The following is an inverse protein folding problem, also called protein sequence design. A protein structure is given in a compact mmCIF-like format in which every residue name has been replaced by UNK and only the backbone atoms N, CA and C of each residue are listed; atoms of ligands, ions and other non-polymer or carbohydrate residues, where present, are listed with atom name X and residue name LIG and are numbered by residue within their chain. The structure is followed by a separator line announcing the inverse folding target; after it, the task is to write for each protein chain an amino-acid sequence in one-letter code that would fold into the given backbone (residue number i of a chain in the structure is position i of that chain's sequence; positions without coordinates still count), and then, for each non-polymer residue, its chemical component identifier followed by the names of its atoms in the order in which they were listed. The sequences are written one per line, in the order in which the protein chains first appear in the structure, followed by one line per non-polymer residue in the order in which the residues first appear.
data_IF_138337592891
#
_entry.id   IF_138337592891
#
_cell.length_a   1.000
_cell.length_b   1.000
_cell.length_c   1.000
_cell.angle_alpha   90.00
_cell.angle_beta   90.00
_cell.angle_gamma   90.00
#
_symmetry.space_group_name_H-M   'P 1'
#
loop_
_entity.id
_entity.type
_entity.pdbx_description
1 polymer ?
#
# COMPACT_ATOMS: atom_id res chain seq x y z
N UNK A 1 -46.55 13.70 62.16
CA UNK A 1 -46.48 15.10 62.63
C UNK A 1 -45.60 16.04 62.09
N UNK A 2 -45.41 17.04 62.01
CA UNK A 2 -44.97 18.30 61.65
C UNK A 2 -43.91 18.35 61.35
N UNK A 3 -44.42 18.84 59.07
CA UNK A 3 -42.87 19.40 58.81
C UNK A 3 -42.54 20.93 59.74
N UNK A 4 -41.34 21.29 58.96
CA UNK A 4 -41.11 22.89 58.99
C UNK A 4 -40.86 23.49 57.75
N UNK A 5 -40.96 23.80 57.45
CA UNK A 5 -40.41 24.57 55.52
C UNK A 5 -39.96 25.97 56.18
N UNK A 6 -38.92 26.60 55.24
CA UNK A 6 -39.11 28.07 54.95
C UNK A 6 -37.29 28.53 54.05
N UNK A 7 -37.97 28.66 52.44
CA UNK A 7 -37.58 29.33 51.83
C UNK A 7 -37.72 30.37 51.90
N UNK A 8 -37.32 31.31 50.30
CA UNK A 8 -36.07 32.10 50.21
C UNK A 8 -36.41 34.07 50.14
N UNK A 9 -35.51 34.75 49.08
CA UNK A 9 -35.52 35.34 48.41
C UNK A 9 -34.56 36.45 48.34
N UNK A 10 -34.17 36.36 46.95
CA UNK A 10 -34.23 37.95 45.89
C UNK A 10 -32.82 38.56 46.07
N UNK A 11 -32.28 39.57 45.51
CA UNK A 11 -32.16 39.58 43.87
C UNK A 11 -31.42 40.36 43.35
N UNK A 12 -30.57 40.45 42.48
CA UNK A 12 -31.01 41.42 41.26
C UNK A 12 -30.82 41.06 39.87
N UNK A 13 -31.34 41.05 39.05
CA UNK A 13 -31.23 40.75 37.29
C UNK A 13 -30.96 42.46 36.57
N UNK A 14 -30.82 42.32 35.62
CA UNK A 14 -31.03 42.97 34.55
C UNK A 14 -31.32 42.07 33.16
N UNK A 15 -31.67 41.35 32.70
CA UNK A 15 -31.98 41.19 31.03
C UNK A 15 -31.13 41.34 30.01
N UNK A 16 -32.20 40.86 28.68
CA UNK A 16 -33.35 40.12 29.02
C UNK A 16 -33.34 40.00 27.31
N UNK A 17 -33.52 38.72 26.80
CA UNK A 17 -34.41 38.07 25.63
C UNK A 17 -33.81 38.66 24.02
N UNK A 18 -34.26 38.60 22.98
CA UNK A 18 -35.65 37.05 22.81
C UNK A 18 -35.16 36.17 21.14
N UNK A 19 -35.43 34.60 21.31
CA UNK A 19 -35.97 34.39 20.11
C UNK A 19 -36.64 34.69 19.66
N UNK A 20 -36.87 34.30 18.36
CA UNK A 20 -37.37 32.73 17.57
C UNK A 20 -38.03 32.96 15.96
N UNK A 21 -38.05 31.55 15.70
CA UNK A 21 -39.23 30.93 14.89
C UNK A 21 -38.98 31.87 13.33
N UNK A 22 -38.74 30.34 12.19
CA UNK A 22 -39.60 29.98 11.41
C UNK A 22 -40.76 30.83 10.87
N UNK A 23 -41.42 30.81 9.49
CA UNK A 23 -41.33 29.66 8.55
C UNK A 23 -41.75 30.54 6.98
N UNK A 24 -41.24 29.76 5.71
CA UNK A 24 -41.79 30.41 4.41
C UNK A 24 -43.00 31.70 3.82
N UNK A 25 -41.77 31.43 2.73
CA UNK A 25 -42.37 31.92 1.21
C UNK A 25 -43.28 32.94 0.74
N UNK A 26 -42.79 33.39 -0.48
CA UNK A 26 -43.29 34.42 -1.27
C UNK A 26 -43.33 35.64 -1.32
N UNK A 27 -43.39 36.54 -2.05
CA UNK A 27 -42.93 37.05 -3.69
C UNK A 27 -42.19 38.41 -4.11
N UNK A 28 -42.03 38.02 -5.41
CA UNK A 28 -41.49 39.22 -6.32
C UNK A 28 -41.21 40.47 -5.84
N UNK A 29 -40.44 41.51 -6.54
CA UNK A 29 -40.36 41.70 -7.86
C UNK A 29 -39.52 42.58 -8.49
N UNK A 30 -39.02 42.08 -10.32
CA UNK A 30 -38.35 42.64 -11.54
C UNK A 30 -37.34 43.98 -11.04
N UNK A 31 -36.46 43.61 -11.55
CA UNK A 31 -36.15 44.48 -13.03
C UNK A 31 -34.86 44.08 -14.06
N UNK A 32 -35.26 43.27 -15.00
CA UNK A 32 -35.04 43.97 -15.83
C UNK A 32 -34.76 43.06 -17.15
N UNK A 33 -35.53 42.93 -18.77
CA UNK A 33 -35.89 41.90 -19.65
C UNK A 33 -35.37 43.01 -20.92
N UNK A 34 -34.53 41.78 -21.48
CA UNK A 34 -35.05 40.66 -22.98
C UNK A 34 -34.83 41.91 -24.28
N UNK A 35 -33.96 41.63 -24.93
CA UNK A 35 -34.43 41.48 -26.36
C UNK A 35 -33.41 41.04 -27.10
N UNK A 36 -33.77 39.68 -28.39
CA UNK A 36 -32.61 39.30 -29.78
C UNK A 36 -32.63 40.34 -30.51
N UNK A 37 -31.80 39.99 -31.72
CA UNK A 37 -32.25 39.36 -33.05
C UNK A 37 -30.56 39.54 -33.58
N UNK A 38 -30.93 38.45 -34.75
CA UNK A 38 -30.00 38.08 -36.04
C UNK A 38 -28.47 38.16 -36.60
N UNK A 39 -28.29 36.72 -36.84
CA UNK A 39 -26.82 36.25 -37.65
C UNK A 39 -27.06 37.60 -39.50
N UNK A 40 -26.02 37.46 -39.95
CA UNK A 40 -24.96 36.31 -40.36
C UNK A 40 -23.56 37.02 -41.24
N UNK A 41 -22.76 35.95 -41.32
CA UNK A 41 -21.81 35.50 -42.04
C UNK A 41 -20.58 34.71 -42.08
N UNK A 42 -20.58 34.23 -43.34
CA UNK A 42 -19.65 32.82 -43.34
C UNK A 42 -17.72 33.85 -43.89
N UNK A 43 -16.61 32.78 -44.06
CA UNK A 43 -16.26 32.80 -44.95
C UNK A 43 -15.41 30.51 -44.89
N UNK A 44 -16.01 30.71 -46.39
CA UNK A 44 -15.16 29.75 -46.99
C UNK A 44 -14.70 28.02 -46.96
N UNK A 45 -14.97 26.88 -47.28
CA UNK A 45 -14.04 25.56 -47.49
C UNK A 45 -12.83 25.95 -48.55
N UNK A 46 -12.06 24.36 -48.53
CA UNK A 46 -12.08 23.71 -49.69
C UNK A 46 -12.57 22.35 -49.54
N UNK A 47 -13.38 21.66 -50.48
CA UNK A 47 -13.64 20.38 -51.23
C UNK A 47 -13.84 19.33 -50.79
N UNK A 48 -14.40 18.59 -50.88
CA UNK A 48 -15.15 17.68 -51.46
C UNK A 48 -14.17 16.10 -51.85
N UNK A 49 -14.81 14.45 -51.11
CA UNK A 49 -16.09 13.88 -52.22
C UNK A 49 -16.50 13.09 -51.81
N UNK A 50 -17.84 13.06 -52.36
CA UNK A 50 -19.46 11.84 -51.89
C UNK A 50 -18.59 10.79 -51.13
N UNK A 51 -19.82 10.15 -50.58
CA UNK A 51 -20.05 8.66 -50.70
C UNK A 51 -21.41 8.54 -50.22
N UNK A 52 -22.31 7.63 -51.14
CA UNK A 52 -23.50 7.47 -51.13
C UNK A 52 -23.78 6.24 -50.39
N UNK A 53 -25.32 6.21 -49.17
CA UNK A 53 -25.26 5.63 -48.89
C UNK A 53 -26.57 4.24 -49.54
N UNK A 54 -26.78 2.87 -49.26
CA UNK A 54 -27.54 2.80 -48.90
C UNK A 54 -27.68 0.78 -48.83
N UNK A 55 -28.29 -0.17 -48.04
CA UNK A 55 -27.77 -0.71 -46.69
C UNK A 55 -27.73 -2.23 -46.54
N UNK A 56 -26.81 -2.98 -46.08
CA UNK A 56 -27.96 -4.94 -45.64
C UNK A 56 -27.12 -4.78 -44.17
N UNK A 57 -27.65 -5.91 -43.56
CA UNK A 57 -27.55 -6.63 -42.40
C UNK A 57 -27.15 -8.19 -42.20
N UNK A 58 -26.93 -8.80 -41.74
CA UNK A 58 -25.75 -9.17 -40.54
C UNK A 58 -25.26 -10.57 -41.13
N UNK A 59 -23.98 -10.47 -40.85
CA UNK A 59 -22.95 -11.76 -40.70
C UNK A 59 -21.91 -11.71 -40.24
N UNK A 60 -21.76 -13.52 -39.37
CA UNK A 60 -20.76 -13.18 -38.09
C UNK A 60 -19.02 -13.77 -38.65
N UNK A 61 -18.39 -13.67 -37.44
CA UNK A 61 -16.98 -14.08 -37.53
C UNK A 61 -16.43 -12.95 -37.65
N UNK A 62 -15.58 -12.43 -36.72
CA UNK A 62 -14.07 -12.16 -35.99
C UNK A 62 -13.17 -12.75 -35.70
N UNK A 63 -12.46 -13.75 -35.78
CA UNK A 63 -11.43 -13.93 -35.16
C UNK A 63 -10.12 -12.93 -36.24
N UNK A 64 -10.03 -12.25 -35.30
CA UNK A 64 -8.80 -11.71 -35.66
C UNK A 64 -7.94 -12.67 -35.68
N UNK A 65 -6.66 -12.70 -36.95
CA UNK A 65 -5.71 -13.25 -37.44
C UNK A 65 -4.54 -12.35 -36.66
N UNK A 66 -3.56 -12.86 -35.97
CA UNK A 66 -2.47 -11.99 -35.56
C UNK A 66 -1.81 -12.02 -36.32
N UNK A 67 -0.81 -11.05 -36.86
CA UNK A 67 0.00 -10.72 -37.58
C UNK A 67 1.10 -11.71 -37.13
N UNK A 68 2.28 -11.74 -38.44
CA UNK A 68 3.55 -12.91 -37.95
C UNK A 68 4.46 -11.96 -37.42
N UNK A 69 4.16 -10.34 -37.49
CA UNK A 69 4.53 -9.77 -36.71
C UNK A 69 4.60 -9.42 -35.14
N UNK A 70 3.23 -9.79 -34.90
CA UNK A 70 2.64 -9.71 -33.33
C UNK A 70 2.81 -10.64 -33.23
N UNK A 71 3.01 -12.41 -33.93
CA UNK A 71 3.84 -13.59 -33.17
C UNK A 71 5.32 -13.22 -33.30
N UNK A 72 6.32 -12.81 -33.44
CA UNK A 72 7.38 -12.61 -33.44
C UNK A 72 7.63 -11.63 -32.02
N UNK A 73 6.88 -10.31 -31.95
CA UNK A 73 6.77 -9.62 -30.42
C UNK A 73 6.82 -10.33 -29.76
N UNK A 74 5.33 -11.05 -29.29
CA UNK A 74 5.29 -12.01 -28.47
C UNK A 74 5.76 -13.02 -27.53
N UNK A 75 6.63 -13.68 -28.89
CA UNK A 75 7.85 -14.47 -28.57
C UNK A 75 8.94 -13.85 -27.83
N UNK A 76 9.30 -12.79 -28.29
CA UNK A 76 10.47 -11.92 -27.66
C UNK A 76 10.18 -11.07 -26.36
N UNK A 77 8.68 -10.76 -26.20
CA UNK A 77 8.42 -10.64 -25.18
C UNK A 77 8.55 -11.26 -24.30
N UNK A 78 7.78 -12.49 -24.16
CA UNK A 78 7.81 -14.09 -23.40
C UNK A 78 9.37 -14.44 -23.31
N UNK A 79 9.96 -14.53 -24.27
CA UNK A 79 11.53 -14.91 -23.65
C UNK A 79 12.19 -13.95 -22.92
N UNK A 80 11.88 -12.86 -22.79
CA UNK A 80 12.35 -11.88 -21.64
C UNK A 80 12.04 -11.59 -20.65
N UNK A 81 10.90 -12.12 -20.35
CA UNK A 81 10.31 -12.44 -19.37
C UNK A 81 10.16 -13.92 -18.60
N UNK A 82 10.85 -14.81 -19.44
CA UNK A 82 11.44 -16.13 -18.74
C UNK A 82 12.92 -15.83 -18.05
N UNK A 83 13.81 -15.51 -18.83
CA UNK A 83 14.91 -15.04 -18.29
C UNK A 83 14.80 -14.06 -17.31
N UNK A 84 14.00 -12.76 -16.74
CA UNK A 84 14.11 -12.25 -15.60
C UNK A 84 13.36 -12.76 -14.68
N UNK A 85 12.75 -13.76 -14.84
CA UNK A 85 11.71 -14.87 -13.97
C UNK A 85 13.23 -15.89 -13.47
N UNK A 86 13.68 -16.59 -14.16
CA UNK A 86 14.76 -17.59 -13.75
C UNK A 86 15.89 -16.49 -12.96
N UNK A 87 16.29 -15.16 -13.77
CA UNK A 87 17.34 -14.26 -12.81
C UNK A 87 16.80 -14.03 -11.47
N UNK A 88 15.55 -14.39 -11.30
CA UNK A 88 15.07 -13.70 -9.67
C UNK A 88 15.17 -14.42 -8.92
N UNK A 89 14.68 -15.80 -9.40
CA UNK A 89 14.55 -17.35 -8.56
C UNK A 89 15.99 -17.56 -8.26
N UNK A 90 16.96 -17.65 -8.92
CA UNK A 90 18.15 -17.76 -9.35
C UNK A 90 19.25 -16.58 -8.02
N UNK A 91 18.67 -15.60 -8.08
CA UNK A 91 19.05 -14.66 -6.74
C UNK A 91 18.41 -15.11 -5.90
N UNK A 92 17.31 -15.45 -5.71
CA UNK A 92 16.29 -15.19 -4.13
C UNK A 92 17.20 -17.19 -3.67
N UNK A 93 16.99 -18.09 -4.75
CA UNK A 93 16.93 -18.84 -3.95
C UNK A 93 19.50 -19.40 -3.69
N UNK A 94 20.02 -18.26 -3.91
CA UNK A 94 21.37 -18.06 -3.34
C UNK A 94 21.12 -17.30 -2.32
N UNK A 95 20.14 -16.75 -1.79
CA UNK A 95 20.28 -16.04 -0.64
C UNK A 95 18.98 -16.04 0.22
N UNK A 96 18.37 -17.06 0.24
CA UNK A 96 17.09 -16.83 1.02
C UNK A 96 17.28 -16.93 2.55
N UNK A 97 18.55 -17.69 2.44
CA UNK A 97 19.13 -17.90 4.55
C UNK A 97 20.07 -17.46 4.60
N UNK A 98 20.66 -16.85 3.99
CA UNK A 98 21.98 -16.07 3.70
C UNK A 98 22.48 -14.65 3.28
N UNK A 99 22.82 -13.54 4.09
CA UNK A 99 23.06 -12.35 3.44
C UNK A 99 23.85 -12.15 2.08
N UNK A 100 23.61 -11.69 1.52
CA UNK A 100 25.22 -11.76 0.35
C UNK A 100 25.98 -10.88 0.59
N UNK A 101 25.92 -10.17 2.07
CA UNK A 101 27.04 -9.42 2.56
C UNK A 101 27.62 -10.47 3.64
N UNK A 102 28.21 -11.17 3.51
CA UNK A 102 28.74 -12.07 4.74
C UNK A 102 29.34 -11.30 6.03
N UNK A 103 29.82 -10.21 5.47
CA UNK A 103 31.32 -9.59 6.04
C UNK A 103 30.83 -8.64 6.91
N UNK A 104 29.33 -8.29 6.61
CA UNK A 104 28.50 -7.16 6.99
C UNK A 104 27.08 -7.46 8.11
N UNK A 105 28.05 -7.39 8.90
CA UNK A 105 27.25 -8.16 10.30
C UNK A 105 25.87 -7.23 10.81
N UNK A 106 25.42 -6.55 10.43
CA UNK A 106 24.29 -5.22 10.74
C UNK A 106 23.58 -5.46 9.92
N UNK A 107 21.82 -5.31 10.06
CA UNK A 107 21.85 -4.94 11.93
C UNK A 107 21.97 -6.00 12.84
N UNK A 108 22.46 -5.85 14.04
CA UNK A 108 22.62 -6.46 14.72
C UNK A 108 21.03 -6.92 15.61
N UNK A 109 20.95 -7.67 16.74
CA UNK A 109 19.60 -7.76 17.03
C UNK A 109 19.34 -6.95 18.23
N UNK A 110 20.36 -6.01 18.73
CA UNK A 110 20.26 -5.62 19.74
C UNK A 110 20.04 -4.09 18.71
N UNK A 111 20.48 -3.30 17.54
CA UNK A 111 20.20 -2.35 16.74
C UNK A 111 18.56 -2.33 16.75
N UNK A 112 18.26 -3.66 16.06
CA UNK A 112 16.61 -4.10 15.87
C UNK A 112 15.33 -3.67 16.76
N UNK A 113 16.15 -4.00 17.77
CA UNK A 113 15.16 -3.76 19.15
C UNK A 113 15.38 -2.31 19.78
N UNK A 114 16.49 -1.82 19.19
CA UNK A 114 16.85 -0.36 19.62
C UNK A 114 15.72 0.69 18.54
N UNK A 115 16.09 0.17 17.76
CA UNK A 115 15.32 1.08 16.64
C UNK A 115 14.05 0.96 16.63
N UNK A 116 13.07 0.08 17.20
CA UNK A 116 11.52 -0.77 17.58
C UNK A 116 11.46 0.04 18.32
N UNK A 117 11.82 0.02 19.81
CA UNK A 117 11.55 0.74 20.86
C UNK A 117 11.59 2.60 20.88
N UNK A 118 12.48 2.34 20.33
CA UNK A 118 12.36 4.11 19.36
C UNK A 118 11.44 5.12 18.85
N UNK A 119 11.03 3.77 17.45
CA UNK A 119 9.91 4.01 16.91
C UNK A 119 8.58 3.49 17.29
N UNK A 120 8.06 2.80 18.49
CA UNK A 120 7.50 2.26 18.98
C UNK A 120 7.06 3.73 19.95
N UNK A 121 7.56 3.95 20.77
CA UNK A 121 7.10 5.68 21.67
C UNK A 121 6.77 6.43 21.11
N UNK A 122 7.20 6.64 19.40
CA UNK A 122 6.84 7.70 18.80
C UNK A 122 5.18 7.65 17.96
N UNK A 123 5.24 6.59 17.57
CA UNK A 123 4.43 5.77 16.61
C UNK A 123 3.01 5.52 17.05
N UNK A 124 3.28 4.69 18.25
CA UNK A 124 2.77 3.32 18.82
C UNK A 124 3.13 2.26 18.63
N UNK A 125 2.85 0.82 19.21
CA UNK A 125 2.95 -0.09 19.09
C UNK A 125 2.83 -0.83 18.16
N UNK A 126 3.29 -1.74 17.28
CA UNK A 126 2.77 -2.52 16.27
C UNK A 126 3.21 -3.77 16.28
N UNK A 127 1.67 -4.36 16.41
CA UNK A 127 1.45 -6.03 16.78
C UNK A 127 0.67 -6.48 15.63
N UNK A 128 1.37 -7.91 15.12
CA UNK A 128 0.73 -8.82 14.06
C UNK A 128 -0.58 -8.69 14.56
N UNK A 129 -1.68 -8.44 14.19
CA UNK A 129 -3.14 -9.34 14.13
C UNK A 129 -3.13 -10.14 14.34
N UNK A 130 -3.71 -11.01 15.28
CA UNK A 130 -4.77 -12.35 15.32
C UNK A 130 -4.69 -12.73 14.30
N UNK A 131 -5.50 -12.19 13.58
CA UNK A 131 -6.60 -12.19 11.86
C UNK A 131 -6.12 -11.17 11.30
N UNK A 132 -6.28 -11.81 10.55
CA UNK A 132 -5.84 -10.84 8.65
C UNK A 132 -7.64 -10.36 8.54
N UNK A 133 -7.71 -9.13 8.39
CA UNK A 133 -9.25 -9.04 7.60
C UNK A 133 -9.02 -8.36 6.81
N UNK A 134 -9.16 -7.87 5.21
CA UNK A 134 -9.65 -7.26 4.56
C UNK A 134 -10.34 -6.33 4.59
N UNK A 135 -9.43 -4.49 4.43
CA UNK A 135 -10.44 -3.85 4.85
C UNK A 135 -10.91 -3.18 3.74
N UNK A 136 -12.23 -2.63 4.04
CA UNK A 136 -13.48 -2.14 3.23
C UNK A 136 -13.18 -0.83 2.40
N UNK A 137 -12.41 0.08 3.92
CA UNK A 137 -12.52 1.83 3.06
C UNK A 137 -10.76 1.96 2.55
N UNK A 138 -9.80 0.83 2.56
CA UNK A 138 -8.83 1.08 2.22
C UNK A 138 -8.31 0.13 1.31
N UNK A 139 -6.79 0.15 0.95
CA UNK A 139 -5.98 -0.83 0.28
C UNK A 139 -5.71 -2.01 1.21
N UNK A 140 -5.04 -1.48 1.65
CA UNK A 140 -4.52 -2.96 2.42
C UNK A 140 -3.04 -3.38 1.85
N UNK A 141 -1.89 -2.69 2.44
CA UNK A 141 -0.27 -3.69 1.42
C UNK A 141 -0.56 -4.94 2.36
N UNK A 142 -1.30 -5.87 1.11
CA UNK A 142 -1.11 -7.19 1.63
C UNK A 142 -1.91 -7.59 2.72
N UNK A 143 -2.55 -6.66 3.46
CA UNK A 143 -3.54 -7.00 4.25
C UNK A 143 -5.34 -7.40 3.93
N UNK A 144 -5.32 -8.93 3.66
CA UNK A 144 -6.16 -9.73 3.04
C UNK A 144 -6.01 -11.24 3.51
N UNK A 145 -7.17 -12.05 4.00
CA UNK A 145 -7.42 -13.06 4.17
C UNK A 145 -6.82 -13.64 2.76
N UNK A 146 -7.35 -13.62 1.82
CA UNK A 146 -6.91 -13.61 0.50
C UNK A 146 -6.06 -13.85 -0.22
N UNK A 147 -5.00 -14.69 -0.53
CA UNK A 147 -3.65 -14.55 -0.85
C UNK A 147 -3.74 -13.68 -2.52
N UNK A 148 -4.53 -13.88 -3.08
CA UNK A 148 -4.63 -13.45 -4.96
C UNK A 148 -5.38 -12.12 -4.48
N UNK A 149 -5.79 -11.64 -3.38
CA UNK A 149 -6.71 -10.34 -2.90
C UNK A 149 -5.42 -9.71 -2.23
N UNK A 150 -4.98 -9.77 -1.65
CA UNK A 150 -3.60 -9.39 -0.82
C UNK A 150 -2.08 -9.16 -1.68
N UNK A 151 -2.08 -9.89 -2.85
CA UNK A 151 -1.23 -9.56 -4.04
C UNK A 151 -1.59 -8.61 -5.30
N UNK A 152 -3.03 -8.16 -5.56
CA UNK A 152 -3.68 -7.33 -6.10
C UNK A 152 -3.15 -5.81 -5.36
N UNK A 153 -4.12 -6.02 -4.22
CA UNK A 153 -3.61 -4.83 -2.90
C UNK A 153 -1.99 -4.33 -3.30
N UNK A 154 -1.08 -5.47 -3.08
CA UNK A 154 -0.03 -4.85 -3.13
C UNK A 154 0.36 -4.62 -4.67
N UNK A 155 0.05 -4.96 -5.78
CA UNK A 155 0.49 -4.18 -6.84
C UNK A 155 -0.19 -2.79 -7.09
N UNK A 156 -1.18 -2.49 -6.44
CA UNK A 156 -1.99 -1.42 -6.38
C UNK A 156 -1.39 -0.29 -6.03
N UNK A 157 -0.82 -0.79 -4.34
CA UNK A 157 -0.22 0.25 -3.85
C UNK A 157 1.50 0.61 -4.32
N UNK A 158 2.06 -0.07 -5.36
CA UNK A 158 3.25 0.06 -6.25
C UNK A 158 3.45 1.53 -6.29
N UNK A 159 4.86 2.47 -5.89
CA UNK A 159 4.96 3.33 -6.73
C UNK A 159 3.88 4.77 -6.72
N UNK A 160 2.94 4.62 -5.63
CA UNK A 160 1.55 5.47 -5.58
C UNK A 160 1.77 5.76 -3.83
N UNK A 161 0.82 6.80 -3.43
CA UNK A 161 0.21 7.28 -1.98
C UNK A 161 -0.86 6.73 -1.63
N UNK A 162 -1.07 5.91 -0.80
CA UNK A 162 -2.09 5.27 0.22
C UNK A 162 -3.46 5.76 0.06
N UNK A 163 -3.02 7.19 -0.47
CA UNK A 163 -5.11 7.50 -0.66
C UNK A 163 -4.56 7.35 -2.22
N UNK A 164 -4.18 6.97 -3.12
CA UNK A 164 -4.20 6.87 -4.51
C UNK A 164 -4.55 5.34 -4.41
N UNK A 165 -4.21 4.50 -4.04
CA UNK A 165 -3.93 3.18 -4.30
C UNK A 165 -5.88 2.73 -3.10
N UNK A 166 -5.80 3.40 -2.29
CA UNK A 166 -7.30 3.27 -1.70
C UNK A 166 -8.34 3.28 -2.76
N UNK A 167 -8.15 4.69 -3.22
CA UNK A 167 -9.14 5.50 -4.28
C UNK A 167 -9.30 4.09 -5.63
N UNK A 168 -8.40 3.41 -6.27
CA UNK A 168 -8.26 2.61 -7.29
C UNK A 168 -8.82 1.29 -7.13
N UNK A 169 -8.09 0.56 -5.50
CA UNK A 169 -9.01 -0.85 -4.81
C UNK A 169 -10.48 -0.50 -5.14
N UNK A 170 -10.68 1.06 -4.25
CA UNK A 170 -12.40 0.95 -4.19
C UNK A 170 -13.22 1.08 -5.33
N UNK A 171 -12.55 2.64 -6.52
CA UNK A 171 -12.95 2.14 -8.24
C UNK A 171 -13.20 0.94 -8.74
N UNK A 172 -12.10 0.18 -8.28
CA UNK A 172 -11.89 -1.54 -8.69
C UNK A 172 -13.23 -2.31 -8.36
N UNK A 173 -13.68 -2.47 -6.99
CA UNK A 173 -14.25 -2.40 -6.25
C UNK A 173 -15.66 -2.75 -6.81
N UNK A 174 -16.08 -0.96 -6.89
CA UNK A 174 -17.71 -0.83 -7.49
C UNK A 174 -17.79 -0.60 -8.74
N UNK A 175 -16.53 -0.69 -10.19
CA UNK A 175 -16.76 -1.47 -11.48
C UNK A 175 -17.14 -2.65 -11.60
N UNK A 176 -16.80 -3.40 -10.42
CA UNK A 176 -16.60 -5.05 -10.88
C UNK A 176 -17.61 -5.91 -9.80
N UNK A 177 -18.71 -5.21 -8.81
CA UNK A 177 -19.03 -5.35 -7.79
C UNK A 177 -18.48 -6.38 -6.94
N UNK A 178 -17.64 -5.72 -6.82
CA UNK A 178 -16.38 -6.79 -5.42
C UNK A 178 -15.21 -6.77 -5.43
N UNK A 179 -14.43 -7.17 -4.56
CA UNK A 179 -13.17 -7.24 -4.49
C UNK A 179 -12.51 -8.82 -4.80
N UNK A 180 -13.63 -9.38 -5.23
CA UNK A 180 -13.39 -11.35 -5.50
C UNK A 180 -14.14 -11.54 -6.42
N UNK A 181 -14.44 -10.63 -7.22
CA UNK A 181 -14.73 -10.94 -8.77
C UNK A 181 -13.85 -11.15 -9.60
N UNK A 182 -12.55 -12.00 -9.33
CA UNK A 182 -11.86 -12.00 -10.36
C UNK A 182 -12.04 -12.79 -12.16
N UNK A 183 -13.62 -13.73 -11.65
CA UNK A 183 -13.68 -13.72 -13.29
C UNK A 183 -14.24 -12.29 -14.03
N UNK A 184 -15.12 -11.39 -13.40
CA UNK A 184 -15.48 -10.00 -14.16
C UNK A 184 -13.98 -9.37 -14.38
N UNK A 185 -13.20 -9.25 -13.90
CA UNK A 185 -12.19 -8.64 -14.16
C UNK A 185 -11.35 -8.86 -14.93
N UNK A 186 -10.85 -10.39 -14.92
CA UNK A 186 -10.46 -11.10 -16.36
C UNK A 186 -11.15 -11.15 -17.81
N UNK A 187 -12.57 -11.13 -17.53
CA UNK A 187 -13.25 -11.56 -18.40
C UNK A 187 -13.73 -9.85 -19.31
N UNK A 188 -13.58 -8.64 -18.61
CA UNK A 188 -13.65 -7.38 -18.65
C UNK A 188 -12.06 -6.93 -19.26
N UNK A 189 -11.00 -7.25 -19.05
CA UNK A 189 -9.66 -7.43 -20.04
C UNK A 189 -8.89 -6.21 -19.19
N UNK A 190 -7.97 -5.98 -20.41
CA UNK A 190 -6.81 -4.83 -19.38
C UNK A 190 -7.45 -3.74 -19.95
N UNK A 191 -7.86 -2.91 -20.76
CA UNK A 191 -8.18 -2.04 -21.04
C UNK A 191 -9.45 -1.40 -19.92
N UNK A 192 -10.19 -1.73 -19.56
CA UNK A 192 -11.29 -2.00 -18.31
C UNK A 192 -10.57 -1.57 -17.17
N UNK A 193 -9.78 -2.58 -16.57
CA UNK A 193 -9.43 -2.78 -15.63
C UNK A 193 -8.52 -1.39 -15.03
N UNK A 194 -7.44 -0.97 -16.41
CA UNK A 194 -6.66 0.13 -16.51
C UNK A 194 -7.30 0.92 -16.30
N UNK A 195 -9.01 1.64 -16.69
CA UNK A 195 -9.87 2.64 -16.51
C UNK A 195 -10.25 3.00 -15.18
N UNK A 196 -10.62 1.94 -14.17
CA UNK A 196 -11.03 1.36 -13.20
C UNK A 196 -10.03 1.56 -12.06
N UNK A 197 -8.85 1.69 -12.68
CA UNK A 197 -7.81 1.93 -11.81
C UNK A 197 -6.82 3.29 -11.36
N UNK A 198 -7.14 4.16 -12.71
CA UNK A 198 -6.21 4.91 -13.28
C UNK A 198 -5.61 5.88 -12.36
N UNK A 199 -6.62 6.39 -10.97
CA UNK A 199 -5.86 7.09 -9.91
C UNK A 199 -5.43 6.94 -9.23
N UNK A 200 -4.54 5.19 -9.65
CA UNK A 200 -3.73 4.78 -8.51
C UNK A 200 -2.01 5.30 -9.58
N UNK A 201 -2.39 5.85 -10.64
CA UNK A 201 -1.14 5.75 -11.38
C UNK A 201 -0.07 4.55 -11.81
N UNK A 202 0.35 4.32 -13.02
CA UNK A 202 1.13 3.52 -13.82
C UNK A 202 -0.40 2.07 -14.29
N UNK A 203 -0.87 3.02 -13.99
CA UNK A 203 -2.54 1.85 -14.26
C UNK A 203 -2.28 0.72 -15.80
N UNK A 204 -1.96 1.46 -16.76
CA UNK A 204 -1.61 0.92 -17.98
C UNK A 204 0.17 -0.79 -17.64
N UNK A 205 0.50 -0.84 -16.70
CA UNK A 205 1.44 -1.27 -16.16
C UNK A 205 0.77 -2.40 -15.29
N UNK A 206 0.21 -1.61 -13.76
CA UNK A 206 -0.51 -2.62 -13.43
C UNK A 206 -2.16 -3.17 -13.87
N UNK A 207 -2.36 -2.67 -14.41
CA UNK A 207 -3.49 -3.36 -15.13
C UNK A 207 -3.19 -4.43 -15.89
N UNK A 208 -1.85 -4.44 -16.92
CA UNK A 208 -1.05 -5.38 -17.32
C UNK A 208 -0.87 -6.72 -16.51
N UNK A 209 0.01 -6.12 -15.14
CA UNK A 209 0.17 -7.17 -14.56
C UNK A 209 -0.80 -8.02 -13.57
N UNK A 210 -1.91 -7.51 -13.46
CA UNK A 210 -2.89 -8.15 -12.75
C UNK A 210 -3.61 -9.42 -13.41
N UNK A 211 -4.04 -8.54 -14.96
CA UNK A 211 -5.00 -9.65 -15.73
C UNK A 211 -3.86 -10.53 -16.03
N UNK A 212 -2.17 -10.40 -16.39
CA UNK A 212 -1.49 -11.60 -16.02
C UNK A 212 -1.44 -12.74 -15.12
N UNK A 213 -1.16 -11.92 -14.02
CA UNK A 213 -1.19 -12.74 -12.94
C UNK A 213 -2.80 -13.70 -12.80
N UNK A 214 -3.76 -12.87 -13.14
CA UNK A 214 -5.57 -13.65 -13.08
C UNK A 214 -5.38 -15.17 -14.45
N UNK A 215 -4.67 -14.85 -15.54
CA UNK A 215 -4.30 -15.43 -16.44
C UNK A 215 -3.23 -17.02 -16.29
N UNK A 216 -2.58 -16.45 -15.67
CA UNK A 216 -1.51 -17.43 -15.03
C UNK A 216 -1.86 -18.52 -13.73
N UNK A 217 -2.59 -17.89 -12.91
CA UNK A 217 -3.48 -18.88 -11.93
C UNK A 217 -4.82 -19.36 -12.59
N UNK A 218 -5.33 -19.21 -13.09
CA UNK A 218 -6.15 -19.80 -13.84
C UNK A 218 -5.73 -20.81 -14.82
N UNK A 219 -4.68 -20.71 -15.88
CA UNK A 219 -3.90 -21.60 -16.34
C UNK A 219 -3.59 -22.69 -15.76
N UNK A 220 -3.04 -22.60 -14.16
CA UNK A 220 -2.09 -22.80 -13.76
C UNK A 220 -2.83 -23.90 -12.62
N UNK A 221 -3.85 -23.19 -11.82
CA UNK A 221 -4.77 -23.97 -11.16
C UNK A 221 -6.24 -24.22 -10.94
N UNK A 222 -6.24 -23.70 -12.50
CA UNK A 222 -7.93 -23.93 -12.47
C UNK A 222 -8.78 -23.36 -11.76
N UNK A 223 -8.75 -22.37 -10.79
CA UNK A 223 -9.39 -21.51 -9.76
C UNK A 223 -8.66 -19.65 -9.45
N UNK A 224 -8.90 -18.77 -9.80
CA UNK A 224 -8.69 -17.59 -9.14
C UNK A 224 -8.46 -17.81 -7.76
N UNK A 225 -7.41 -18.30 -7.14
CA UNK A 225 -7.17 -18.60 -6.16
C UNK A 225 -5.57 -18.52 -5.66
N UNK A 226 -4.85 -18.17 -4.84
CA UNK A 226 -3.63 -18.70 -4.65
C UNK A 226 -3.13 -18.71 -2.93
N UNK A 227 -4.71 -19.45 -2.34
CA UNK A 227 -4.55 -19.16 -1.02
C UNK A 227 -3.85 -20.83 -0.57
N UNK A 228 -3.88 -21.83 -1.34
CA UNK A 228 -3.06 -23.02 -1.23
C UNK A 228 -1.55 -22.92 -0.70
N UNK A 229 -1.31 -21.72 -0.86
CA UNK A 229 0.28 -21.11 0.23
C UNK A 229 0.09 -20.82 1.19
N UNK A 230 -1.46 -20.89 1.90
CA UNK A 230 -1.13 -21.13 3.33
C UNK A 230 -0.50 -22.12 3.88
N UNK A 231 -0.46 -23.39 3.29
CA UNK A 231 0.38 -24.52 3.65
C UNK A 231 1.66 -24.88 3.06
N UNK A 232 2.06 -23.99 2.21
CA UNK A 232 3.17 -24.19 1.28
C UNK A 232 4.39 -23.73 2.25
N UNK A 233 5.67 -23.78 2.40
CA UNK A 233 6.85 -23.93 3.00
C UNK A 233 7.16 -22.24 2.22
N UNK A 234 8.46 -21.30 3.77
CA UNK A 234 8.13 -20.14 3.52
C UNK A 234 8.90 -19.73 2.24
N UNK A 235 9.77 -20.75 2.02
CA UNK A 235 10.32 -20.83 0.46
C UNK A 235 9.88 -20.90 -0.73
N UNK A 236 8.73 -21.96 -0.82
CA UNK A 236 7.84 -22.12 -1.83
C UNK A 236 6.57 -21.02 -2.09
N UNK A 237 6.13 -20.57 -0.90
CA UNK A 237 5.54 -19.47 -1.18
C UNK A 237 6.20 -18.63 -1.93
N UNK A 238 7.30 -18.17 -1.36
CA UNK A 238 8.05 -17.28 -1.90
C UNK A 238 8.75 -17.16 -3.50
N UNK A 239 9.01 -18.57 -3.68
CA UNK A 239 9.56 -18.77 -4.76
C UNK A 239 8.41 -18.61 -5.93
N UNK A 240 6.44 -19.07 -5.36
CA UNK A 240 5.60 -19.14 -6.14
C UNK A 240 5.30 -17.63 -6.60
N UNK A 241 5.61 -16.80 -5.74
CA UNK A 241 4.84 -15.62 -5.90
C UNK A 241 6.27 -14.79 -7.00
N UNK A 242 6.98 -15.00 -6.60
CA UNK A 242 8.43 -14.80 -7.75
C UNK A 242 7.80 -15.10 -9.27
N UNK A 243 7.68 -16.03 -9.36
CA UNK A 243 7.48 -17.02 -10.54
C UNK A 243 6.49 -15.87 -11.12
N UNK A 244 5.41 -15.48 -10.77
CA UNK A 244 4.31 -14.23 -11.79
C UNK A 244 5.46 -13.20 -12.55
N UNK A 245 5.18 -13.52 -13.47
CA UNK A 245 5.45 -12.04 -14.09
C UNK A 245 4.78 -10.74 -13.62
N UNK A 246 5.94 -9.87 -13.09
CA UNK A 246 5.48 -8.78 -12.64
C UNK A 246 5.54 -8.44 -10.86
N UNK A 247 5.54 -9.57 -10.44
CA UNK A 247 5.84 -9.68 -9.12
C UNK A 247 7.43 -9.83 -9.21
N UNK A 248 7.79 -9.60 -8.17
CA UNK A 248 9.11 -9.35 -7.56
C UNK A 248 9.31 -9.28 -5.74
N UNK A 249 10.51 -9.27 -5.71
CA UNK A 249 10.94 -10.04 -4.06
C UNK A 249 10.10 -9.10 -3.48
N UNK A 250 10.42 -7.46 -3.10
CA UNK A 250 9.16 -6.88 -2.03
C UNK A 250 7.68 -7.23 -2.23
N UNK A 251 7.11 -7.30 -3.41
CA UNK A 251 5.90 -7.75 -3.90
C UNK A 251 6.02 -8.77 -2.96
N UNK A 252 6.16 -9.90 -2.90
CA UNK A 252 6.40 -11.40 -2.57
C UNK A 252 6.43 -11.36 -0.88
N UNK A 253 7.44 -10.58 -1.17
CA UNK A 253 7.52 -10.34 0.93
C UNK A 253 6.38 -9.58 1.54
N UNK A 254 5.78 -8.60 0.51
CA UNK A 254 4.58 -7.99 1.63
C UNK A 254 3.49 -9.14 1.99
N UNK A 255 3.18 -10.24 0.51
CA UNK A 255 2.33 -11.27 0.83
C UNK A 255 2.38 -12.41 1.78
N UNK A 256 3.99 -12.55 2.11
CA UNK A 256 4.00 -13.51 2.98
C UNK A 256 4.03 -12.70 4.28
N UNK A 257 4.24 -11.26 4.46
CA UNK A 257 4.30 -10.35 5.88
C UNK A 257 2.98 -10.48 6.15
N UNK A 258 2.19 -9.89 5.41
CA UNK A 258 0.49 -9.63 5.93
C UNK A 258 -0.33 -10.60 5.99
N UNK A 259 -0.13 -11.24 4.46
CA UNK A 259 -1.32 -12.22 4.26
C UNK A 259 -1.14 -13.55 4.79
N UNK A 260 0.21 -13.91 4.96
CA UNK A 260 0.23 -15.72 5.20
C UNK A 260 1.16 -15.06 6.65
N UNK A 261 0.95 -14.06 7.49
CA UNK A 261 1.72 -14.02 8.89
C UNK A 261 2.86 -14.65 8.88
N UNK A 262 4.09 -14.28 7.86
CA UNK A 262 5.21 -15.37 8.08
C UNK A 262 6.28 -13.91 8.37
N UNK A 263 7.66 -14.49 8.99
CA UNK A 263 8.56 -13.62 9.28
C UNK A 263 9.43 -13.13 7.88
N UNK A 264 8.60 -12.42 6.83
CA UNK A 264 9.64 -11.99 5.91
C UNK A 264 9.80 -10.13 5.20
N UNK A 265 10.51 -9.77 5.65
CA UNK A 265 11.22 -8.22 5.88
C UNK A 265 10.84 -7.57 4.32
N UNK A 266 10.18 -7.23 3.94
CA UNK A 266 10.09 -6.55 2.84
C UNK A 266 10.27 -5.33 2.73
N UNK A 267 11.07 -4.73 1.94
CA UNK A 267 11.95 -3.42 2.03
C UNK A 267 11.39 -3.06 0.24
N UNK A 268 10.69 -1.88 0.83
CA UNK A 268 10.01 -0.58 0.22
C UNK A 268 11.45 0.88 0.09
N UNK A 269 10.51 1.47 -0.67
CA UNK A 269 11.59 3.21 -0.63
C UNK A 269 11.75 3.63 0.34
N UNK A 270 10.81 3.70 2.16
CA UNK A 270 11.03 3.74 3.28
C UNK A 270 11.87 3.03 3.68
N UNK A 271 11.26 1.95 4.02
CA UNK A 271 13.01 1.20 4.57
C UNK A 271 14.08 1.06 4.11
N UNK A 272 14.26 0.89 2.91
CA UNK A 272 15.39 1.17 1.92
C UNK A 272 15.98 2.37 2.66
N UNK A 273 15.35 3.77 2.16
CA UNK A 273 16.47 4.99 2.69
C UNK A 273 16.84 4.75 4.18
N UNK A 274 15.64 4.45 5.13
CA UNK A 274 15.88 4.97 6.47
C UNK A 274 16.88 3.26 6.60
N UNK A 275 17.00 2.28 6.32
CA UNK A 275 17.85 1.58 6.37
C UNK A 275 19.42 1.83 6.24
N UNK A 276 19.21 2.69 5.18
CA UNK A 276 20.94 3.13 4.25
C UNK A 276 20.70 4.44 5.69
N UNK A 277 20.10 5.27 5.95
CA UNK A 277 20.52 6.58 7.03
C UNK A 277 21.14 5.76 8.37
N UNK A 278 20.53 4.54 8.80
CA UNK A 278 20.80 3.97 9.78
C UNK A 278 22.02 3.04 10.05
N UNK A 279 22.99 2.86 8.68
CA UNK A 279 23.52 2.19 8.13
C UNK A 279 23.77 0.66 8.35
N UNK A 280 22.37 -0.19 8.06
CA UNK A 280 21.76 -1.40 8.34
C UNK A 280 22.48 -2.18 6.82
N UNK A 281 22.68 -1.41 5.73
CA UNK A 281 22.88 -1.89 4.66
C UNK A 281 24.13 -1.45 4.31
N UNK A 282 24.88 -2.03 2.96
CA UNK A 282 26.29 -1.24 2.38
C UNK A 282 25.64 0.05 1.96
N UNK A 283 26.24 0.69 1.27
CA UNK A 283 26.21 2.06 0.74
C UNK A 283 25.27 1.99 -0.78
N UNK A 284 26.58 1.27 -0.97
CA UNK A 284 26.28 0.66 -2.46
C UNK A 284 24.82 -0.61 -2.97
N UNK A 285 24.68 -1.07 -1.90
CA UNK A 285 23.73 -2.43 -1.95
C UNK A 285 22.07 -1.69 -2.62
N UNK A 286 21.89 -2.53 -3.92
CA UNK A 286 20.53 -2.26 -4.71
C UNK A 286 19.91 -2.45 -3.47
N UNK A 287 18.31 -2.44 -4.03
CA UNK A 287 17.22 -2.92 -3.84
C UNK A 287 16.76 -4.27 -2.97
N UNK A 288 17.39 -5.04 -4.08
CA UNK A 288 16.91 -6.49 -4.11
C UNK A 288 18.15 -7.09 -3.19
N UNK A 289 19.53 -6.92 -3.13
CA UNK A 289 20.21 -6.68 -2.04
C UNK A 289 20.07 -6.53 -0.85
N UNK A 290 19.41 -5.34 -0.45
CA UNK A 290 18.95 -4.93 0.72
C UNK A 290 18.06 -5.50 1.25
N UNK A 291 16.80 -6.23 0.35
CA UNK A 291 15.85 -7.11 0.50
C UNK A 291 16.48 -8.50 0.78
N UNK A 292 17.27 -9.25 0.61
CA UNK A 292 17.85 -10.28 0.97
C UNK A 292 18.79 -10.64 1.71
N UNK A 293 19.48 -9.55 2.00
CA UNK A 293 20.40 -8.58 3.30
C UNK A 293 19.30 -8.76 4.71
N UNK A 294 18.57 -7.68 4.38
CA UNK A 294 17.82 -7.49 5.70
C UNK A 294 16.93 -8.70 6.50
N UNK A 295 16.08 -9.15 5.00
CA UNK A 295 15.60 -10.30 5.44
C UNK A 295 16.13 -11.62 6.07
N UNK A 296 17.51 -11.70 6.29
CA UNK A 296 18.27 -12.48 6.62
C UNK A 296 18.79 -12.35 8.06
N UNK A 297 19.19 -11.04 8.27
CA UNK A 297 19.59 -10.47 9.87
C UNK A 297 18.80 -10.15 10.24
N UNK A 298 17.64 -9.23 10.23
CA UNK A 298 16.58 -8.79 11.10
C UNK A 298 16.16 -10.24 11.48
N UNK A 299 15.94 -10.06 13.00
CA UNK A 299 14.87 -10.96 13.70
C UNK A 299 13.60 -11.45 13.41
N UNK A 300 13.34 -12.66 13.30
CA UNK A 300 11.77 -12.74 12.66
C UNK A 300 10.60 -11.84 13.63
N UNK A 301 10.81 -11.98 14.48
CA UNK A 301 10.03 -10.76 15.65
C UNK A 301 9.76 -9.85 15.40
N UNK A 302 11.11 -9.06 14.73
CA UNK A 302 11.31 -7.55 14.57
C UNK A 302 10.71 -7.58 13.34
N UNK A 303 10.50 -7.97 12.17
CA UNK A 303 10.29 -7.75 11.07
C UNK A 303 9.01 -7.05 10.36
N UNK A 304 7.98 -7.92 11.21
CA UNK A 304 6.39 -6.88 11.17
C UNK A 304 6.28 -5.28 11.75
N UNK A 305 6.79 -5.59 12.99
CA UNK A 305 6.79 -3.91 13.69
C UNK A 305 7.71 -3.41 13.30
N UNK A 306 9.20 -3.20 12.75
CA UNK A 306 10.09 -2.47 12.37
C UNK A 306 9.40 -1.97 10.43
N UNK A 307 9.20 -2.87 9.73
CA UNK A 307 8.67 -2.75 8.68
C UNK A 307 7.35 -1.35 8.42
N UNK A 308 6.78 -2.08 9.38
CA UNK A 308 5.11 -1.08 9.49
C UNK A 308 5.83 0.07 10.16
N UNK A 309 6.49 -0.15 11.22
CA UNK A 309 7.16 1.62 11.95
C UNK A 309 8.48 2.17 10.81
N UNK A 310 8.77 1.60 10.14
CA UNK A 310 10.05 2.38 9.14
C UNK A 310 9.20 2.96 7.94
N UNK A 311 7.63 2.06 7.70
CA UNK A 311 6.96 3.21 6.73
C UNK A 311 6.31 4.30 7.23
N UNK A 312 5.52 3.84 8.17
CA UNK A 312 5.09 5.20 9.31
C UNK A 312 6.17 6.15 9.24
N UNK A 313 6.88 6.08 10.09
CA UNK A 313 8.48 6.93 10.59
C UNK A 313 8.47 7.88 8.86
N UNK A 314 9.08 6.94 7.84
CA UNK A 314 9.53 7.25 6.66
C UNK A 314 8.57 8.26 6.03
N UNK A 315 7.50 8.27 6.58
CA UNK A 315 6.61 9.57 6.06
C UNK A 315 5.92 10.76 6.58
N UNK A 316 5.92 10.16 7.68
CA UNK A 316 6.06 11.36 8.68
C UNK A 316 6.99 12.31 9.56
N UNK A 317 8.11 11.49 9.42
CA UNK A 317 9.49 12.57 10.17
C UNK A 317 10.05 13.22 9.03
N UNK A 318 10.03 14.40 9.18
CA UNK A 318 10.65 15.56 8.02
C UNK A 318 12.23 15.26 7.81
N UNK A 319 12.72 14.67 8.77
CA UNK A 319 14.05 14.18 8.37
C UNK A 319 14.74 12.88 7.74
N UNK A 320 13.63 12.19 7.82
CA UNK A 320 13.66 10.63 7.41
C UNK A 320 12.79 10.39 5.93
N UNK A 321 11.84 11.42 5.95
CA UNK A 321 11.16 11.18 4.62
C UNK A 321 12.20 11.76 3.32
N UNK A 322 11.83 11.60 2.30
CA UNK A 322 12.49 11.58 1.06
C UNK A 322 12.67 13.31 0.62
N UNK A 323 13.71 13.64 0.67
CA UNK A 323 14.20 14.61 0.66
C UNK A 323 13.90 15.18 2.04
N UNK A 324 14.47 14.58 3.04
CA UNK A 324 14.70 15.40 4.49
C UNK A 324 15.58 15.60 4.58
N UNK A 325 15.34 16.81 5.61
CA UNK A 325 16.76 17.59 6.15
C UNK A 325 17.49 16.83 7.37
N UNK A 326 18.75 17.47 7.63
CA UNK A 326 19.45 16.48 8.74
C UNK A 326 19.64 17.46 10.27
N UNK A 327 18.17 17.98 10.53
CA UNK A 327 18.07 18.91 11.62
C UNK A 327 18.52 18.56 13.19
N UNK A 328 18.88 17.22 13.14
CA UNK A 328 19.29 16.12 14.35
C UNK A 328 18.19 16.17 15.12
N UNK A 329 17.24 16.18 14.98
CA UNK A 329 16.11 16.19 16.03
C UNK A 329 14.97 15.00 15.96
N UNK A 330 15.59 13.96 15.14
CA UNK A 330 14.64 12.91 14.88
C UNK A 330 15.65 11.94 16.12
N UNK A 331 15.33 11.10 16.95
CA UNK A 331 15.54 10.50 18.03
C UNK A 331 16.32 9.38 17.62
N UNK A 332 15.72 8.59 16.24
CA UNK A 332 16.35 7.49 15.92
C UNK A 332 17.73 7.91 15.03
N UNK A 333 17.74 8.78 13.94
CA UNK A 333 19.33 9.27 13.44
C UNK A 333 20.06 9.42 14.87
N UNK A 334 19.50 10.67 15.97
CA UNK A 334 20.81 10.77 17.05
C UNK A 334 21.60 9.19 17.49
N UNK A 335 20.73 8.13 17.13
CA UNK A 335 21.17 7.05 17.98
C UNK A 335 21.78 6.18 17.16
N UNK A 336 21.69 5.95 15.93
CA UNK A 336 22.23 6.02 14.58
C UNK A 336 23.35 6.37 14.09
N UNK A 337 23.79 7.80 14.72
CA UNK A 337 24.79 8.69 13.91
C UNK A 337 25.80 7.73 13.00
N UNK A 338 25.72 8.35 11.87
CA UNK A 338 26.65 7.82 10.69
C UNK A 338 26.71 6.69 10.59
N UNK A 339 26.00 5.76 10.84
CA UNK A 339 25.68 4.07 11.16
C UNK A 339 26.27 3.74 12.10
N UNK A 340 26.77 4.48 13.36
CA UNK A 340 27.02 3.50 14.37
C UNK A 340 26.04 3.72 15.11
N UNK A 341 25.76 2.98 16.08
CA UNK A 341 25.17 2.86 16.85
C UNK A 341 25.41 3.13 18.60
N UNK A 342 24.77 3.64 19.35
CA UNK A 342 25.52 4.57 20.43
C UNK A 342 23.93 3.72 21.32
N UNK A 343 24.23 2.84 22.30
CA UNK A 343 23.01 2.56 23.17
C UNK A 343 22.60 4.15 24.08
N UNK A 344 21.08 3.80 24.25
CA UNK A 344 20.98 4.76 24.90
C UNK A 344 21.57 4.65 26.69
N UNK A 345 22.09 5.38 27.24
CA UNK A 345 22.38 5.42 28.68
C UNK A 345 21.49 4.87 29.63
N UNK A 346 21.17 3.67 30.19
CA UNK A 346 20.66 3.31 30.98
C UNK A 346 20.64 4.66 32.41
N UNK A 347 19.46 5.31 32.39
CA UNK A 347 19.25 5.49 33.75
C UNK A 347 18.91 4.74 34.92
N UNK A 348 20.10 5.30 35.93
CA UNK A 348 20.23 4.40 37.16
C UNK A 348 18.78 4.81 37.80
N UNK A 349 17.45 4.20 38.05
CA UNK A 349 16.41 4.94 38.91
C UNK A 349 15.44 3.28 38.62
N UNK A 350 15.67 2.75 38.76
CA UNK A 350 14.44 1.40 39.69
C UNK A 350 15.24 -0.22 39.98
N UNK A 351 15.81 0.97 41.52
CA UNK A 351 16.66 -0.13 42.15
C UNK A 351 16.30 0.96 43.71
N UNK A 352 15.34 0.52 44.13
CA UNK A 352 14.63 1.36 45.67
C UNK A 352 13.39 0.74 45.57
N UNK A 353 13.11 -0.77 45.47
CA UNK A 353 12.19 -1.11 46.51
C UNK A 353 12.12 -2.51 47.09
N UNK A 354 12.45 -2.13 48.59
CA UNK A 354 11.75 -3.33 49.00
C UNK A 354 12.86 -4.19 50.07
N UNK A 355 13.72 -3.49 51.32
CA UNK A 355 14.04 -4.29 52.06
C UNK A 355 12.99 -4.31 53.37
N UNK A 356 12.50 -5.32 53.39
CA UNK A 356 11.51 -5.66 54.53
C UNK A 356 11.98 -6.29 55.18
N UNK A 357 12.72 -5.32 56.62
CA UNK A 357 13.35 -6.03 57.95
C UNK A 357 12.27 -7.03 58.63
N UNK A 358 12.61 -8.27 58.74
CA UNK A 358 12.14 -8.82 59.89
C UNK A 358 12.79 -8.58 60.86
N UNK A 359 12.03 -7.78 62.55
CA UNK A 359 12.16 -8.08 63.50
C UNK A 359 11.44 -9.28 63.85
N UNK A 360 11.74 -9.83 64.48
CA UNK A 360 12.00 -11.16 65.54
C UNK A 360 11.83 -10.65 66.62
N UNK A 361 10.47 -10.18 67.57
CA UNK A 361 10.50 -10.54 68.74
C UNK A 361 8.90 -10.70 69.29
#
# INVERSE_FOLDING_TARGET
MAASAVAPLRRSARNVKKEAAVETKIQSADKHAIKRSASPNLPKRPNTKKVKAEPVSPSAKHISTISARDLGSIKTETAKADILKERKLKSFSAFSKKSPYPDFARPTAEECRAAHKILAKRHGERLRPEEVVAPTNAAGCGDSPSVLDALVRTILSQNTSNKNSTRAKLSMDEEYGGSDKWEEIANGGQARLEKSIQTGGLAATKSKVIIGILQQTKAKYGVYSLDHLFEASDEDAMKEMISFQGVGPKTASCVLLFCLQRPSFAVDTHVHRITGLLGWRPAAAGREETQAHLDAVVPDEEKYPLHVLFVTHGRQCQECKAGGSNAKTCELRRVFKNGRFTPPRKTIKDEDDGDIKKEED
#
